data_IF_573183987476
#
_entry.id   IF_573183987476
#
_cell.length_a   1.000
_cell.length_b   1.000
_cell.length_c   1.000
_cell.angle_alpha   90.00
_cell.angle_beta   90.00
_cell.angle_gamma   90.00
#
_symmetry.space_group_name_H-M   'P 1'
#
loop_
_entity.id
_entity.type
_entity.pdbx_description
1 polymer ?
#
# COMPACT_ATOMS: atom_id res chain seq x y z
N UNK A 1 -19.04 21.16 -9.70
CA UNK A 1 -17.83 20.70 -10.23
C UNK A 1 -16.50 19.79 -9.16
N UNK A 2 -16.60 20.74 -7.96
CA UNK A 2 -15.38 20.17 -7.28
C UNK A 2 -15.68 18.80 -6.65
N UNK A 3 -16.62 17.89 -6.52
CA UNK A 3 -16.34 16.76 -5.96
C UNK A 3 -16.17 15.58 -7.06
N UNK A 4 -16.56 16.03 -8.21
CA UNK A 4 -16.22 15.05 -9.28
C UNK A 4 -14.53 14.59 -9.60
N UNK A 5 -13.75 16.52 -8.83
CA UNK A 5 -12.68 16.16 -9.16
C UNK A 5 -12.08 15.72 -7.90
N UNK A 6 -12.61 15.84 -6.88
CA UNK A 6 -12.20 15.00 -5.44
C UNK A 6 -12.11 13.27 -5.75
N UNK A 7 -12.83 12.76 -6.32
CA UNK A 7 -13.21 11.88 -6.58
C UNK A 7 -12.30 11.42 -7.30
N UNK A 8 -11.96 11.66 -8.82
CA UNK A 8 -11.17 11.19 -9.87
C UNK A 8 -9.49 11.61 -9.13
N UNK A 9 -9.57 12.39 -8.41
CA UNK A 9 -7.97 12.41 -7.85
C UNK A 9 -8.01 11.12 -6.85
N UNK A 10 -8.81 10.62 -6.48
CA UNK A 10 -8.82 9.51 -5.64
C UNK A 10 -8.58 8.55 -6.50
N UNK A 11 -9.60 8.10 -7.43
CA UNK A 11 -9.22 6.94 -8.32
C UNK A 11 -7.89 6.94 -9.05
N UNK A 12 -7.25 8.32 -9.28
CA UNK A 12 -5.78 7.69 -10.07
C UNK A 12 -4.83 7.73 -8.72
N UNK A 13 -4.94 8.34 -7.87
CA UNK A 13 -4.27 7.80 -6.26
C UNK A 13 -4.39 6.45 -6.58
N UNK A 14 -5.74 5.97 -6.15
CA UNK A 14 -5.36 4.13 -6.07
C UNK A 14 -5.09 3.51 -7.16
N UNK A 15 -5.00 4.08 -8.47
CA UNK A 15 -4.65 2.85 -9.46
C UNK A 15 -3.06 3.64 -9.23
N UNK A 16 -2.86 4.28 -9.01
CA UNK A 16 -1.08 4.98 -8.91
C UNK A 16 -0.72 3.85 -8.10
N UNK A 17 -1.33 3.80 -6.44
CA UNK A 17 -0.87 3.06 -5.34
C UNK A 17 -0.54 1.65 -5.86
N UNK A 18 -1.77 1.22 -6.42
CA UNK A 18 -1.87 -0.54 -6.85
C UNK A 18 -0.74 -0.84 -7.79
N UNK A 19 -0.45 -0.33 -8.76
CA UNK A 19 0.45 -0.17 -9.71
C UNK A 19 1.61 0.13 -8.84
N UNK A 20 2.25 1.01 -8.18
CA UNK A 20 3.42 1.13 -7.79
C UNK A 20 3.73 -0.18 -6.49
N UNK A 21 2.50 -0.31 -5.89
CA UNK A 21 3.24 -1.76 -5.33
C UNK A 21 3.06 -3.09 -5.62
N UNK A 22 2.33 -3.06 -6.68
CA UNK A 22 2.64 -4.35 -7.35
C UNK A 22 4.31 -4.57 -8.15
N UNK A 23 4.95 -3.22 -8.56
CA UNK A 23 5.80 -3.41 -8.92
C UNK A 23 6.69 -3.38 -7.78
N UNK A 24 6.70 -3.13 -6.53
CA UNK A 24 7.95 -3.41 -5.38
C UNK A 24 7.33 -4.64 -4.92
N UNK A 25 6.07 -5.39 -5.07
CA UNK A 25 6.38 -6.62 -4.85
C UNK A 25 7.00 -7.39 -6.18
N UNK A 26 6.60 -7.43 -7.09
CA UNK A 26 7.75 -8.11 -8.23
C UNK A 26 8.95 -8.14 -8.12
N UNK A 27 9.49 -6.82 -8.00
CA UNK A 27 10.84 -6.48 -7.88
C UNK A 27 11.84 -7.49 -6.88
N UNK A 28 10.63 -8.00 -5.18
CA UNK A 28 11.24 -8.69 -4.17
C UNK A 28 11.36 -10.26 -4.31
N UNK A 29 9.80 -10.22 -5.10
CA UNK A 29 9.30 -11.87 -4.85
C UNK A 29 9.27 -12.57 -5.80
N UNK A 30 9.41 -12.07 -7.25
CA UNK A 30 9.32 -12.72 -8.69
C UNK A 30 10.70 -12.66 -9.53
N UNK A 31 10.71 -13.94 -9.61
CA UNK A 31 11.60 -14.39 -10.46
C UNK A 31 11.49 -13.23 -11.85
N UNK A 32 12.66 -13.40 -12.74
CA UNK A 32 12.53 -12.21 -13.82
C UNK A 32 11.85 -12.91 -15.29
N UNK A 33 11.32 -13.92 -15.12
CA UNK A 33 10.90 -14.98 -16.25
C UNK A 33 9.39 -15.53 -15.80
N UNK A 34 8.73 -14.18 -15.33
CA UNK A 34 6.63 -14.40 -15.54
C UNK A 34 6.42 -13.22 -16.56
N UNK A 35 5.27 -13.84 -17.06
CA UNK A 35 4.53 -13.17 -17.77
C UNK A 35 3.64 -12.21 -17.34
N UNK A 36 2.70 -11.47 -18.14
CA UNK A 36 1.89 -10.46 -18.01
C UNK A 36 0.48 -10.61 -16.79
N UNK A 37 0.66 -12.28 -16.87
CA UNK A 37 -0.71 -12.80 -15.89
C UNK A 37 -0.32 -12.90 -14.89
N UNK A 38 1.12 -12.72 -14.48
CA UNK A 38 1.31 -13.37 -13.15
C UNK A 38 1.22 -11.07 -12.39
N UNK A 39 1.24 -10.18 -13.66
CA UNK A 39 1.30 -9.03 -12.85
C UNK A 39 -0.35 -8.64 -12.51
N UNK A 40 -1.48 -9.38 -13.47
CA UNK A 40 -2.83 -8.89 -13.14
C UNK A 40 -3.44 -9.79 -11.74
N UNK A 41 -2.86 -10.48 -11.46
CA UNK A 41 -3.40 -11.27 -10.09
C UNK A 41 -2.43 -11.04 -9.15
N UNK A 42 -1.28 -10.62 -8.89
CA UNK A 42 -0.76 -9.48 -8.27
C UNK A 42 -1.52 -8.39 -8.01
N UNK A 43 -2.04 -7.51 -9.03
CA UNK A 43 -2.67 -6.06 -8.84
C UNK A 43 -3.76 -6.03 -8.48
N UNK A 44 -4.68 -7.44 -8.65
CA UNK A 44 -6.09 -7.72 -7.97
C UNK A 44 -5.80 -8.07 -6.52
N UNK A 45 -4.84 -8.43 -6.03
CA UNK A 45 -4.58 -9.05 -4.85
C UNK A 45 -4.17 -7.59 -4.25
N UNK A 46 -3.20 -7.14 -4.80
CA UNK A 46 -2.80 -5.59 -4.03
C UNK A 46 -3.97 -3.98 -3.68
N UNK A 47 -4.80 -4.35 -5.06
CA UNK A 47 -6.24 -3.49 -4.81
C UNK A 47 -7.11 -4.02 -3.93
N UNK A 48 -7.39 -5.20 -3.67
CA UNK A 48 -7.96 -6.12 -2.40
C UNK A 48 -7.21 -5.04 -0.93
N UNK A 49 -5.99 -5.73 -1.01
CA UNK A 49 -5.34 -5.33 0.49
C UNK A 49 -4.98 -3.44 0.32
N UNK A 50 -5.57 -2.86 -0.84
CA UNK A 50 -5.35 -1.58 0.04
C UNK A 50 -6.83 -0.97 0.05
N UNK A 51 -8.21 -1.29 -0.59
CA UNK A 51 -9.52 -1.64 -0.31
C UNK A 51 -9.49 -1.95 1.23
N UNK A 52 -9.09 -2.99 1.48
CA UNK A 52 -9.29 -3.48 3.16
C UNK A 52 -8.83 -2.72 4.34
N UNK A 53 -7.22 -2.09 3.30
CA UNK A 53 -6.54 -1.47 5.10
C UNK A 53 -5.92 0.10 4.42
N UNK A 54 -5.76 0.40 3.07
CA UNK A 54 -5.54 1.17 3.04
C UNK A 54 -6.85 2.40 3.16
N UNK A 55 -7.51 2.55 2.44
CA UNK A 55 -9.19 2.78 2.42
C UNK A 55 -9.73 3.13 3.80
N UNK A 56 -9.30 2.52 4.92
CA UNK A 56 -10.08 2.68 6.34
C UNK A 56 -9.35 3.73 7.08
N UNK A 57 -7.64 3.46 6.94
CA UNK A 57 -6.55 4.09 7.03
C UNK A 57 -6.70 5.86 6.41
N UNK A 58 -6.97 5.86 5.20
CA UNK A 58 -7.30 7.27 4.31
C UNK A 58 -8.55 7.85 5.21
N UNK A 59 -9.42 7.25 5.15
CA UNK A 59 -10.86 7.81 5.91
C UNK A 59 -10.76 8.80 7.35
N UNK A 60 -9.91 7.55 8.09
CA UNK A 60 -9.53 7.78 9.50
C UNK A 60 -8.50 9.43 9.45
N UNK A 61 -7.66 9.29 8.45
CA UNK A 61 -6.37 10.61 8.30
C UNK A 61 -7.36 11.85 8.03
N UNK A 62 -8.48 11.32 7.07
CA UNK A 62 -8.71 12.61 5.98
C UNK A 62 -9.61 13.23 7.20
N UNK A 63 -9.75 12.73 8.83
CA UNK A 63 -10.70 13.43 9.84
C UNK A 63 -9.63 15.04 9.90
N UNK A 64 -8.48 14.95 9.63
CA UNK A 64 -7.59 16.23 10.46
C UNK A 64 -6.24 15.83 8.96
N UNK A 65 -6.65 16.77 7.86
CA UNK A 65 -5.10 16.86 7.05
C UNK A 65 -4.13 17.54 7.46
N UNK A 66 -3.12 16.70 7.87
CA UNK A 66 -1.69 17.45 7.59
C UNK A 66 -1.01 16.86 7.04
N UNK A 67 0.07 17.70 6.11
CA UNK A 67 0.36 17.59 5.24
C UNK A 67 1.79 17.05 5.23
N UNK A 68 2.64 15.60 4.94
CA UNK A 68 3.29 15.05 5.45
C UNK A 68 3.80 14.91 6.63
N UNK A 69 3.04 13.97 7.53
CA UNK A 69 3.07 14.01 8.96
C UNK A 69 4.07 13.05 9.05
N UNK A 70 5.16 12.82 9.31
CA UNK A 70 5.73 11.09 10.03
C UNK A 70 5.03 10.57 10.79
N UNK A 71 3.74 11.00 11.81
CA UNK A 71 2.96 10.33 12.32
C UNK A 71 2.53 9.07 11.72
N UNK A 72 1.70 10.14 10.22
CA UNK A 72 1.17 9.05 9.22
C UNK A 72 1.76 8.07 8.71
N UNK A 73 3.09 7.72 8.59
CA UNK A 73 3.82 6.98 8.03
C UNK A 73 4.00 6.14 8.98
N UNK A 74 4.17 6.32 9.89
CA UNK A 74 4.80 5.27 11.00
C UNK A 74 2.95 4.31 11.11
N UNK A 75 1.41 5.13 10.85
CA UNK A 75 0.43 4.23 10.82
C UNK A 75 0.49 3.44 9.76
N UNK A 76 0.80 4.17 8.37
CA UNK A 76 0.75 3.49 7.20
C UNK A 76 1.99 1.80 7.35
N UNK A 77 2.58 2.14 8.30
CA UNK A 77 3.84 0.90 7.98
C UNK A 77 2.81 -0.17 9.43
N UNK A 78 2.44 0.37 10.37
CA UNK A 78 2.24 -0.22 10.96
C UNK A 78 1.17 -1.35 11.26
N UNK A 79 0.35 -0.67 10.30
CA UNK A 79 -0.72 -1.49 9.15
C UNK A 79 -0.57 -2.31 8.41
N UNK A 80 0.25 -1.97 7.54
CA UNK A 80 1.56 -2.83 6.60
C UNK A 80 2.33 -3.85 6.91
N UNK A 81 2.60 -3.71 8.23
CA UNK A 81 3.08 -4.51 8.96
C UNK A 81 2.52 -5.76 9.31
N UNK A 82 1.58 -4.98 9.89
CA UNK A 82 0.25 -6.74 10.20
C UNK A 82 -0.21 -6.98 8.96
N UNK A 83 -0.43 -6.70 8.03
CA UNK A 83 -0.93 -7.55 6.79
C UNK A 83 -0.17 -8.04 6.33
N UNK A 84 1.50 -8.01 6.42
CA UNK A 84 2.50 -8.67 5.58
C UNK A 84 2.10 -9.76 6.54
N UNK A 85 2.77 -9.26 7.65
CA UNK A 85 2.60 -10.33 8.99
C UNK A 85 1.71 -11.46 8.78
N UNK A 86 0.48 -10.96 8.79
CA UNK A 86 -0.96 -12.53 8.54
C UNK A 86 -0.91 -12.69 7.22
N UNK A 87 -0.54 -12.62 6.33
CA UNK A 87 0.11 -13.03 4.72
C UNK A 87 1.02 -14.16 5.17
N UNK A 88 2.12 -13.58 5.38
CA UNK A 88 3.16 -14.60 5.46
C UNK A 88 2.83 -15.93 6.67
N UNK A 89 1.97 -15.44 7.84
CA UNK A 89 1.85 -16.36 8.56
C UNK A 89 0.38 -17.78 7.83
N UNK A 90 -0.31 -17.07 6.66
CA UNK A 90 -1.01 -17.67 5.78
C UNK A 90 -0.40 -18.59 5.01
N UNK A 91 0.94 -18.43 4.44
CA UNK A 91 1.62 -18.81 3.14
C UNK A 91 2.35 -19.61 3.73
N UNK A 92 3.22 -19.45 4.90
CA UNK A 92 4.87 -20.37 5.22
C UNK A 92 4.46 -20.97 6.12
N UNK A 93 3.26 -21.24 7.14
CA UNK A 93 2.68 -22.11 8.48
C UNK A 93 3.25 -21.87 9.25
N UNK A 94 4.74 -20.48 9.35
CA UNK A 94 6.18 -20.55 9.85
C UNK A 94 6.47 -19.61 10.98
N UNK A 95 6.95 -19.19 11.96
CA UNK A 95 7.37 -18.09 12.56
C UNK A 95 8.82 -17.74 11.22
N UNK A 96 9.28 -18.40 11.33
CA UNK A 96 10.73 -18.26 10.28
C UNK A 96 10.53 -16.89 9.55
N UNK A 97 9.59 -16.51 9.14
CA UNK A 97 9.08 -15.73 8.12
C UNK A 97 9.72 -14.20 9.08
N UNK A 98 9.46 -14.47 10.22
CA UNK A 98 9.59 -13.31 11.26
C UNK A 98 11.11 -12.90 11.19
N UNK A 99 11.63 -13.66 10.66
CA UNK A 99 12.89 -13.68 10.76
C UNK A 99 13.86 -13.08 9.37
N UNK A 100 13.27 -13.31 8.31
CA UNK A 100 13.54 -13.01 6.49
C UNK A 100 13.19 -11.05 6.93
N UNK A 101 14.97 -10.58 6.83
CA UNK A 101 14.12 -8.71 6.38
C UNK A 101 13.63 -8.75 5.21
N UNK A 102 13.48 -9.39 4.34
CA UNK A 102 12.51 -9.09 2.89
C UNK A 102 11.19 -8.93 3.68
N UNK A 103 10.50 -9.17 4.75
CA UNK A 103 9.04 -8.80 5.00
C UNK A 103 9.25 -7.73 5.45
N UNK A 104 10.46 -7.19 6.94
CA UNK A 104 10.06 -5.73 7.06
C UNK A 104 10.66 -4.33 6.48
N UNK A 105 11.34 -4.77 5.02
CA UNK A 105 11.56 -3.76 3.70
C UNK A 105 10.50 -3.95 2.69
N UNK A 106 9.82 -4.58 2.94
CA UNK A 106 8.20 -4.85 1.78
C UNK A 106 7.82 -3.91 2.41
N UNK A 107 7.01 -4.14 3.34
CA UNK A 107 6.23 -3.45 4.66
C UNK A 107 6.48 -1.82 4.81
N UNK A 108 7.75 -1.77 5.04
CA UNK A 108 7.88 -0.12 4.92
C UNK A 108 8.26 0.55 3.70
N UNK A 109 8.49 -0.51 2.56
CA UNK A 109 8.35 0.54 0.95
C UNK A 109 6.42 0.56 0.82
N UNK A 110 5.76 -0.43 1.02
CA UNK A 110 4.26 -0.07 0.88
C UNK A 110 3.95 0.71 1.80
N UNK A 111 4.10 0.83 3.06
CA UNK A 111 4.02 2.43 3.69
C UNK A 111 4.35 3.45 3.16
N UNK A 112 5.28 3.34 2.30
CA UNK A 112 6.04 4.90 1.84
C UNK A 112 5.42 5.14 0.50
N UNK A 113 4.96 4.08 -0.11
CA UNK A 113 3.87 4.17 -1.63
C UNK A 113 2.98 4.99 -1.19
N UNK A 114 1.93 3.95 -0.23
CA UNK A 114 0.64 4.53 0.37
C UNK A 114 1.20 5.82 0.91
N UNK A 115 1.92 6.24 2.04
CA UNK A 115 1.94 7.69 2.61
C UNK A 115 1.76 8.49 1.42
N UNK A 116 3.46 8.18 0.35
CA UNK A 116 3.44 9.43 -0.61
C UNK A 116 2.56 9.83 -1.80
N UNK A 117 1.61 8.80 -1.79
CA UNK A 117 0.24 9.34 -2.79
C UNK A 117 -0.60 9.52 -1.81
N UNK A 118 -0.98 9.62 -0.81
CA UNK A 118 -1.90 10.16 0.28
C UNK A 118 -1.25 11.99 0.40
N UNK A 119 -0.26 11.96 0.52
CA UNK A 119 0.28 13.21 0.60
C UNK A 119 0.68 14.24 -0.75
N UNK A 120 0.24 13.20 -1.76
CA UNK A 120 0.46 14.10 -2.93
C UNK A 120 -0.99 14.29 -3.40
N UNK A 121 -2.01 13.35 -3.31
CA UNK A 121 -3.34 13.67 -3.78
C UNK A 121 -4.46 14.40 -2.75
N UNK A 122 -4.16 13.68 -1.61
CA UNK A 122 -5.69 14.08 -0.72
C UNK A 122 -5.42 15.11 0.16
N UNK A 123 -3.92 15.35 0.72
CA UNK A 123 -3.80 16.44 1.24
C UNK A 123 -3.64 17.67 0.47
N UNK A 124 -5.09 18.34 0.21
CA UNK A 124 -5.12 19.83 -0.45
C UNK A 124 -4.64 20.80 0.77
N UNK A 125 -3.70 21.68 0.56
CA UNK A 125 -3.66 23.36 1.35
C UNK A 125 -4.91 23.48 1.26
N UNK A 126 -5.00 23.52 2.77
CA UNK A 126 -6.07 24.75 3.36
C UNK A 126 -5.15 26.12 3.12
#
# INVERSE_FOLDING_TARGET
MRILSGIFSYVCMLVLSVISATFVYMIFFTPPDFGFGYFQMTSLFMLIAYVIFATPVQLFLHRKPRKFNIRYLLIYFFFAFIVCSVLALLTDYSLIVFVRYELYVFSFLLALVYWLWDSVFLQRKK
#
